data_IF_301998807936
#
_entry.id   IF_301998807936
#
_cell.length_a   1.000
_cell.length_b   1.000
_cell.length_c   1.000
_cell.angle_alpha   90.00
_cell.angle_beta   90.00
_cell.angle_gamma   90.00
#
_symmetry.space_group_name_H-M   'P 1'
#
loop_
_entity.id
_entity.type
_entity.pdbx_description
1 polymer ?
#
# COMPACT_ATOMS: atom_id res chain seq x y z
N UNK A 1 7.93 -6.50 -1.55
CA UNK A 1 7.74 -5.26 -0.44
C UNK A 1 7.08 -4.22 -0.70
N UNK A 2 7.56 -3.26 -1.83
CA UNK A 2 7.01 -2.42 -2.19
C UNK A 2 5.78 -2.07 -2.85
N UNK A 3 5.09 -3.14 -3.63
CA UNK A 3 3.79 -3.38 -4.49
C UNK A 3 2.74 -3.12 -2.92
N UNK A 4 3.20 -4.02 -1.56
CA UNK A 4 2.52 -4.17 -0.09
C UNK A 4 2.08 -2.71 0.60
N UNK A 5 3.34 -2.44 0.55
CA UNK A 5 3.81 -0.73 1.04
C UNK A 5 2.16 -0.37 0.68
N UNK A 6 2.38 0.44 -0.84
CA UNK A 6 1.48 0.73 -1.53
C UNK A 6 -0.35 0.21 -1.47
N UNK A 7 -0.21 -1.46 -1.46
CA UNK A 7 -1.46 -1.62 -1.09
C UNK A 7 -2.19 -1.31 0.47
N UNK A 8 -1.22 -0.82 1.54
CA UNK A 8 -1.47 -0.57 2.67
C UNK A 8 -1.98 1.08 2.57
N UNK A 9 -1.37 1.57 1.40
CA UNK A 9 -1.67 3.41 1.46
C UNK A 9 -3.01 3.39 0.85
N UNK A 10 -3.05 2.23 0.09
CA UNK A 10 -4.36 2.46 -0.81
C UNK A 10 -5.66 1.91 -0.03
N UNK A 11 -5.21 1.37 0.75
CA UNK A 11 -6.24 0.60 1.91
C UNK A 11 -6.87 1.96 3.48
N UNK A 12 -6.03 2.41 3.32
CA UNK A 12 -5.92 3.60 4.70
C UNK A 12 -6.45 4.28 3.99
N UNK A 13 -6.06 4.61 2.84
CA UNK A 13 -6.93 5.95 1.96
C UNK A 13 -8.47 5.64 1.82
N UNK A 14 -8.74 3.98 1.14
CA UNK A 14 -10.02 3.90 1.30
C UNK A 14 -10.65 3.67 2.58
N UNK A 15 -10.01 3.38 3.48
CA UNK A 15 -10.50 3.26 4.81
C UNK A 15 -11.30 4.73 5.54
N UNK A 16 -10.30 5.73 5.02
CA UNK A 16 -10.22 7.34 5.73
C UNK A 16 -11.69 7.99 5.14
N UNK A 17 -11.49 7.80 3.46
CA UNK A 17 -12.60 7.87 2.99
C UNK A 17 -14.10 7.44 3.66
N UNK A 18 -14.22 6.13 3.28
CA UNK A 18 -15.29 5.83 3.63
C UNK A 18 -15.91 5.80 5.28
N UNK A 19 -15.33 5.81 6.45
CA UNK A 19 -15.77 6.27 7.37
C UNK A 19 -15.92 7.67 7.46
N UNK A 20 -15.29 8.47 6.69
CA UNK A 20 -15.61 10.19 6.81
C UNK A 20 -17.02 10.19 5.70
N UNK A 21 -17.48 9.52 5.09
CA UNK A 21 -18.77 9.40 4.46
C UNK A 21 -20.13 8.91 5.32
N UNK A 22 -19.18 8.17 6.29
CA UNK A 22 -20.19 7.78 7.25
C UNK A 22 -20.64 8.70 8.32
N UNK A 23 -19.30 9.68 8.36
CA UNK A 23 -19.89 10.64 9.13
C UNK A 23 -18.80 10.67 10.45
N UNK A 24 -17.87 9.21 10.31
CA UNK A 24 -16.45 9.27 11.41
C UNK A 24 -15.06 10.41 11.13
N UNK A 25 -15.11 11.43 11.68
CA UNK A 25 -14.12 12.38 11.58
C UNK A 25 -12.72 11.63 12.17
N UNK A 26 -13.23 11.29 13.40
CA UNK A 26 -11.45 11.01 14.25
C UNK A 26 -11.61 9.97 13.65
N UNK A 27 -12.19 8.78 12.90
CA UNK A 27 -11.12 7.46 12.44
C UNK A 27 -10.56 7.95 11.05
N UNK A 28 -10.82 9.23 10.35
CA UNK A 28 -10.81 9.20 9.16
C UNK A 28 -9.29 10.19 9.11
N UNK A 29 -8.82 11.30 10.34
CA UNK A 29 -8.01 11.92 10.59
C UNK A 29 -6.73 10.72 10.87
N UNK A 30 -6.96 9.57 11.87
CA UNK A 30 -6.18 8.30 11.87
C UNK A 30 -5.78 7.69 10.96
N UNK A 31 -6.49 7.14 9.77
CA UNK A 31 -6.24 6.56 8.52
C UNK A 31 -4.99 7.74 7.78
N UNK A 32 -5.43 8.97 7.81
CA UNK A 32 -4.63 9.56 6.80
C UNK A 32 -3.52 10.02 7.42
N UNK A 33 -3.45 10.44 9.03
CA UNK A 33 -2.12 10.77 9.49
C UNK A 33 -1.32 9.43 9.40
N UNK A 34 -1.68 7.72 9.55
CA UNK A 34 -0.72 6.45 9.07
C UNK A 34 -0.55 6.16 7.98
N UNK A 35 -1.77 6.70 7.13
CA UNK A 35 -1.13 6.50 5.46
C UNK A 35 0.18 7.73 5.36
N UNK A 36 0.48 8.72 5.93
CA UNK A 36 1.32 9.90 5.27
C UNK A 36 2.93 8.55 5.88
N UNK A 37 3.11 8.22 7.26
CA UNK A 37 4.16 7.33 7.70
C UNK A 37 4.62 6.31 6.17
N UNK A 38 3.77 5.97 5.02
CA UNK A 38 3.94 4.90 4.58
C UNK A 38 4.39 5.64 3.78
N UNK A 39 3.91 7.39 2.50
CA UNK A 39 4.21 7.63 2.28
C UNK A 39 5.49 8.63 2.22
N UNK A 40 6.45 8.42 3.12
CA UNK A 40 7.02 9.07 3.74
C UNK A 40 8.47 7.90 3.37
N UNK A 41 8.08 6.33 3.68
CA UNK A 41 8.32 5.62 3.50
C UNK A 41 8.88 5.42 1.76
N UNK A 42 8.31 5.11 1.12
CA UNK A 42 7.81 5.30 -0.54
C UNK A 42 8.60 6.78 -0.78
N UNK A 43 8.91 7.60 -0.37
CA UNK A 43 9.25 8.41 -1.20
C UNK A 43 10.86 8.25 -0.85
N UNK A 44 11.11 7.61 0.81
CA UNK A 44 12.41 7.60 0.74
C UNK A 44 13.83 6.65 -0.52
N UNK A 45 12.41 6.04 -1.51
CA UNK A 45 12.80 5.11 -2.34
C UNK A 45 13.15 6.02 -3.67
N UNK A 46 11.82 7.01 -3.96
CA UNK A 46 11.61 7.72 -5.12
C UNK A 46 11.87 8.84 -5.70
N UNK A 47 12.14 9.36 -4.47
CA UNK A 47 12.02 10.99 -3.73
C UNK A 47 11.16 11.99 -4.04
N UNK A 48 9.67 11.07 -4.74
CA UNK A 48 8.39 11.48 -4.77
C UNK A 48 7.11 10.84 -4.20
N UNK A 49 6.63 11.71 -3.59
CA UNK A 49 4.80 11.35 -2.70
C UNK A 49 4.02 10.17 -3.37
N UNK A 50 3.53 10.40 -4.80
CA UNK A 50 2.47 9.75 -5.17
C UNK A 50 3.03 9.49 -6.61
N UNK A 51 3.71 10.14 -7.39
CA UNK A 51 4.33 9.81 -8.62
C UNK A 51 5.60 8.61 -8.64
N UNK A 52 5.96 7.04 -8.14
CA UNK A 52 7.03 6.80 -8.03
C UNK A 52 8.02 6.51 -8.83
N UNK A 53 7.45 6.23 -10.36
CA UNK A 53 8.13 5.71 -11.15
C UNK A 53 9.47 4.74 -10.81
N UNK A 54 9.17 4.04 -9.56
CA UNK A 54 9.75 2.89 -9.28
C UNK A 54 10.47 1.39 -10.22
N UNK A 55 8.70 0.75 -10.25
CA UNK A 55 9.35 -0.49 -11.28
C UNK A 55 9.16 -0.25 -12.53
N UNK A 56 10.55 -0.65 -13.18
CA UNK A 56 10.74 -0.09 -14.81
C UNK A 56 10.68 -1.42 -15.52
N UNK A 57 10.62 -1.46 -16.46
CA UNK A 57 10.98 -3.25 -17.29
C UNK A 57 12.50 -3.60 -17.04
N UNK A 58 12.71 -4.51 -16.62
CA UNK A 58 13.95 -4.87 -16.15
C UNK A 58 14.40 -5.14 -14.52
N UNK A 59 13.26 -4.65 -13.61
CA UNK A 59 13.58 -4.31 -11.89
C UNK A 59 12.99 -2.88 -12.03
N UNK A 60 13.97 -2.46 -10.96
CA UNK A 60 13.50 -1.09 -10.12
C UNK A 60 14.41 -0.21 -10.65
N UNK A 61 14.43 0.70 -10.42
CA UNK A 61 14.97 2.05 -10.32
C UNK A 61 16.31 2.52 -9.30
N UNK A 62 15.53 2.52 -7.71
CA UNK A 62 16.61 2.55 -6.69
C UNK A 62 16.92 1.44 -6.50
N UNK A 63 18.03 1.39 -5.48
CA UNK A 63 18.52 0.75 -4.91
C UNK A 63 17.87 1.09 -3.02
N UNK A 64 17.77 0.54 -2.09
CA UNK A 64 17.00 0.35 -0.75
C UNK A 64 17.96 1.49 -0.17
N UNK A 65 17.36 2.27 0.23
CA UNK A 65 17.88 3.57 1.33
C UNK A 65 18.92 3.03 2.72
N UNK A 66 19.93 3.34 3.27
CA UNK A 66 20.51 3.10 4.58
C UNK A 66 19.64 3.10 5.92
N UNK A 67 19.10 2.65 6.12
CA UNK A 67 18.32 2.45 7.51
C UNK A 67 16.94 2.15 7.00
N UNK A 68 16.53 1.94 6.01
CA UNK A 68 15.27 1.79 5.24
C UNK A 68 14.78 0.43 6.27
N UNK A 69 15.15 -0.21 6.67
CA UNK A 69 14.33 -1.68 6.97
C UNK A 69 13.90 -1.48 8.64
N UNK A 70 14.75 -1.03 9.35
CA UNK A 70 14.44 -0.62 10.47
C UNK A 70 14.02 0.66 11.00
N UNK A 71 13.31 1.24 9.59
CA UNK A 71 12.20 2.79 9.97
C UNK A 71 10.72 1.77 9.33
N UNK A 72 10.96 1.05 8.37
CA UNK A 72 10.15 0.24 7.86
C UNK A 72 9.19 -0.69 8.84
N UNK A 73 10.32 -1.68 9.74
CA UNK A 73 9.49 -2.28 10.65
C UNK A 73 8.97 -1.52 11.67
N UNK A 74 9.49 -0.32 12.09
CA UNK A 74 9.08 0.61 13.28
C UNK A 74 7.68 0.89 12.37
N UNK A 75 7.17 1.30 11.49
CA UNK A 75 6.40 2.02 10.82
C UNK A 75 5.48 0.58 10.99
N UNK A 76 5.38 -0.68 10.69
CA UNK A 76 4.71 -1.91 10.85
C UNK A 76 4.33 -2.46 11.93
N UNK A 77 5.06 -2.25 13.13
CA UNK A 77 4.73 -2.80 14.77
C UNK A 77 3.50 -1.16 14.49
N UNK A 78 3.60 -0.13 14.42
CA UNK A 78 3.06 1.08 14.74
C UNK A 78 1.24 1.17 14.13
N UNK A 79 1.62 0.29 12.49
CA UNK A 79 0.07 0.41 12.12
C UNK A 79 -0.33 -0.70 12.31
N UNK A 80 -0.31 -1.68 13.07
CA UNK A 80 -0.43 -3.24 13.72
C UNK A 80 -1.27 -3.12 14.73
N UNK A 81 -0.69 -2.34 15.78
CA UNK A 81 -1.56 -1.55 16.84
C UNK A 81 -2.70 -0.88 16.59
N UNK A 82 -2.18 -0.09 16.05
CA UNK A 82 -3.12 1.57 15.18
C UNK A 82 -4.74 0.26 14.55
N UNK A 83 -4.60 -0.61 13.74
CA UNK A 83 -5.52 -1.44 13.06
C UNK A 83 -6.36 -1.90 14.07
N UNK A 84 -6.20 -2.60 15.53
CA UNK A 84 -7.22 -2.63 16.41
C UNK A 84 -7.59 -1.45 17.26
N UNK A 85 -7.17 -0.86 16.98
CA UNK A 85 -7.90 1.11 17.36
C UNK A 85 -9.16 1.29 16.68
N UNK A 86 -8.58 1.12 14.84
CA UNK A 86 -9.77 1.83 13.79
C UNK A 86 -10.67 0.61 13.89
N UNK A 87 -10.54 -0.93 14.26
CA UNK A 87 -12.21 -1.71 14.93
C UNK A 87 -12.71 -1.69 15.87
N UNK A 88 -11.94 -1.04 17.38
CA UNK A 88 -12.78 -0.42 17.71
C UNK A 88 -13.30 0.69 17.86
N UNK A 89 -13.31 1.41 16.79
CA UNK A 89 -13.69 2.75 16.76
C UNK A 89 -15.15 2.49 15.80
N UNK A 90 -14.79 1.29 14.59
CA UNK A 90 -16.14 0.80 13.82
C UNK A 90 -16.83 0.03 14.84
N UNK A 91 -16.28 -0.88 14.98
CA UNK A 91 -17.04 -2.21 15.52
C UNK A 91 -17.65 -1.85 16.78
N UNK A 92 -17.75 -1.26 17.75
CA UNK A 92 -18.33 -0.74 18.95
C UNK A 92 -19.43 0.46 18.68
N UNK A 93 -19.47 1.28 17.44
CA UNK A 93 -20.11 2.25 16.37
C UNK A 93 -21.93 1.46 16.43
N UNK A 94 -23.04 1.55 16.84
CA UNK A 94 -24.10 1.68 16.51
C UNK A 94 -23.95 1.84 14.90
N UNK A 95 -23.87 3.67 14.82
CA UNK A 95 -24.32 4.08 13.52
C UNK A 95 -23.51 3.78 12.30
N UNK A 96 -22.05 3.30 12.51
CA UNK A 96 -21.33 2.24 11.55
C UNK A 96 -22.08 1.35 11.40
N UNK A 97 -22.27 0.16 12.39
CA UNK A 97 -22.89 -1.09 12.36
C UNK A 97 -24.35 -1.21 11.55
N UNK A 98 -25.36 0.07 11.53
CA UNK A 98 -26.84 -0.10 11.18
C UNK A 98 -26.44 1.06 9.76
N UNK A 99 -25.71 1.58 9.24
CA UNK A 99 -24.95 2.05 8.15
C UNK A 99 -24.31 1.13 6.89
N UNK A 100 -23.58 -0.01 7.90
CA UNK A 100 -22.93 -1.42 6.81
C UNK A 100 -23.23 -2.53 6.66
N UNK A 101 -24.20 -2.93 7.77
CA UNK A 101 -24.69 -4.40 7.86
C UNK A 101 -25.85 -4.26 6.79
N UNK A 102 -25.79 -5.42 6.47
CA UNK A 102 -27.19 -5.78 4.96
C UNK A 102 -27.07 -4.71 3.67
N UNK A 103 -26.50 -3.72 3.97
CA UNK A 103 -26.58 -2.55 2.78
C UNK A 103 -25.76 -3.02 1.53
N UNK A 104 -26.20 -2.55 0.52
CA UNK A 104 -25.59 -3.03 -0.51
C UNK A 104 -25.10 -4.18 -0.69
N UNK A 105 -25.61 -5.42 -0.40
CA UNK A 105 -25.32 -6.65 -0.51
C UNK A 105 -25.33 -7.45 -1.98
N UNK A 106 -24.18 -8.47 -2.56
CA UNK A 106 -23.93 -8.31 -3.62
C UNK A 106 -23.35 -9.86 -3.50
N UNK A 107 -24.31 -10.86 -3.87
CA UNK A 107 -24.08 -12.28 -3.89
C UNK A 107 -23.19 -12.66 -5.14
N UNK A 108 -22.39 -14.06 -5.05
CA UNK A 108 -21.20 -14.40 -5.03
C UNK A 108 -21.57 -14.62 -6.72
N UNK A 109 -23.17 -15.28 -6.98
CA UNK A 109 -23.24 -15.13 -8.29
C UNK A 109 -23.86 -14.31 -8.82
N UNK A 110 -24.45 -13.25 -8.49
CA UNK A 110 -24.45 -11.79 -9.00
C UNK A 110 -22.91 -11.22 -9.08
N UNK A 111 -22.14 -11.68 -8.14
CA UNK A 111 -20.86 -10.73 -8.25
C UNK A 111 -19.59 -11.33 -10.18
N UNK A 112 -20.12 -12.31 -9.92
CA UNK A 112 -19.68 -13.32 -10.74
C UNK A 112 -19.82 -13.44 -12.42
N UNK A 113 -21.33 -12.94 -12.04
CA UNK A 113 -22.24 -12.42 -13.58
C UNK A 113 -21.81 -11.03 -13.88
N UNK A 114 -21.97 -10.21 -13.24
CA UNK A 114 -21.39 -8.87 -13.49
C UNK A 114 -19.52 -8.69 -13.67
N UNK A 115 -19.13 -9.48 -13.43
CA UNK A 115 -17.54 -9.66 -13.54
C UNK A 115 -16.80 -8.92 -12.45
N UNK A 116 -17.67 -8.96 -11.17
CA UNK A 116 -17.05 -8.14 -10.04
C UNK A 116 -15.41 -8.96 -9.50
N UNK A 117 -14.44 -8.43 -9.19
CA UNK A 117 -13.49 -8.83 -7.88
C UNK A 117 -12.65 -8.22 -6.98
N UNK A 118 -12.05 -8.64 -6.41
CA UNK A 118 -11.17 -8.21 -5.29
C UNK A 118 -12.07 -8.59 -3.95
N UNK A 119 -12.24 -7.25 -3.04
CA UNK A 119 -12.56 -7.29 -2.00
C UNK A 119 -14.53 -7.64 -2.34
N UNK A 120 -14.86 -7.47 -2.87
CA UNK A 120 -16.30 -7.05 -3.24
C UNK A 120 -16.36 -8.39 -3.31
N UNK A 121 -15.58 -9.33 -4.10
CA UNK A 121 -16.11 -10.54 -4.40
C UNK A 121 -15.67 -11.68 -3.57
N UNK A 122 -14.80 -11.23 -2.90
CA UNK A 122 -14.29 -11.99 -1.36
C UNK A 122 -15.06 -11.77 -0.12
N UNK A 123 -15.53 -10.69 -0.32
CA UNK A 123 -16.86 -10.39 0.80
C UNK A 123 -18.11 -11.35 0.92
N UNK A 124 -18.42 -11.80 -0.80
CA UNK A 124 -19.24 -12.53 -0.53
C UNK A 124 -19.19 -14.12 -0.67
N UNK A 125 -17.86 -14.70 -0.19
CA UNK A 125 -17.15 -16.00 0.30
C UNK A 125 -16.43 -16.96 -0.64
N UNK A 126 -16.09 -16.28 -1.88
CA UNK A 126 -15.81 -16.48 -3.02
C UNK A 126 -13.82 -16.39 -2.86
N UNK A 127 -13.30 -17.41 -2.73
CA UNK A 127 -11.92 -17.44 -2.43
C UNK A 127 -11.32 -17.21 -3.64
N UNK A 128 -11.31 -16.09 -4.66
CA UNK A 128 -10.16 -15.84 -6.06
C UNK A 128 -9.67 -14.67 -5.36
N UNK A 129 -8.36 -14.88 -5.74
CA UNK A 129 -6.73 -13.76 -5.44
C UNK A 129 -5.92 -14.40 -6.66
N UNK A 130 -5.43 -13.41 -7.03
CA UNK A 130 -4.44 -13.42 -8.85
C UNK A 130 -3.67 -13.94 -7.88
N UNK A 131 -2.78 -13.01 -7.17
CA UNK A 131 -1.22 -13.32 -6.46
C UNK A 131 -1.49 -15.17 -5.92
N UNK A 132 -2.39 -15.83 -5.73
CA UNK A 132 -2.42 -16.88 -5.20
C UNK A 132 -3.01 -17.74 -6.66
N UNK A 133 -3.79 -17.73 -7.25
CA UNK A 133 -4.56 -18.09 -8.55
C UNK A 133 -3.59 -18.05 -10.17
N UNK A 134 -2.79 -17.11 -9.64
CA UNK A 134 -1.70 -16.53 -11.09
C UNK A 134 -0.52 -16.36 -10.04
N UNK A 135 0.37 -16.42 -9.47
CA UNK A 135 1.20 -16.17 -8.75
C UNK A 135 2.00 -15.04 -10.36
N UNK A 136 2.46 -14.40 -9.34
CA UNK A 136 3.44 -13.51 -9.90
C UNK A 136 4.88 -12.61 -9.55
N UNK A 137 5.80 -12.21 -9.97
CA UNK A 137 7.11 -12.10 -8.96
C UNK A 137 7.68 -12.78 -8.52
N UNK A 138 7.14 -12.60 -6.70
CA UNK A 138 7.68 -13.79 -5.82
C UNK A 138 6.76 -13.91 -4.82
N UNK A 139 5.28 -13.76 -4.90
CA UNK A 139 4.06 -14.32 -4.45
C UNK A 139 3.56 -15.82 -4.28
N UNK A 140 4.54 -16.27 -4.95
CA UNK A 140 4.32 -18.07 -4.89
C UNK A 140 5.58 -18.52 -3.63
N UNK A 141 6.60 -17.71 -3.53
CA UNK A 141 7.58 -17.73 -2.35
C UNK A 141 6.74 -17.39 -0.72
N UNK A 142 5.96 -16.07 -0.93
CA UNK A 142 5.47 -15.70 0.11
C UNK A 142 4.37 -16.58 0.57
N UNK A 143 4.22 -16.09 2.39
CA UNK A 143 2.81 -16.89 3.08
C UNK A 143 2.12 -16.11 3.53
N UNK A 144 0.66 -16.21 2.82
CA UNK A 144 -0.40 -15.17 2.94
C UNK A 144 -1.60 -16.20 3.19
N UNK A 145 -2.56 -15.42 3.65
CA UNK A 145 -3.81 -15.87 3.53
C UNK A 145 -4.65 -15.13 2.98
N UNK A 146 -5.61 -15.10 2.12
CA UNK A 146 -6.82 -14.57 1.15
C UNK A 146 -7.91 -14.32 2.41
N UNK A 147 -7.99 -13.33 2.71
CA UNK A 147 -9.01 -12.81 3.51
C UNK A 147 -10.61 -12.97 2.75
N UNK A 148 -11.42 -13.37 3.39
CA UNK A 148 -12.98 -13.92 3.23
C UNK A 148 -13.84 -13.44 4.11
N UNK A 149 -15.01 -13.35 3.83
CA UNK A 149 -16.27 -13.20 4.79
C UNK A 149 -17.20 -13.79 3.84
N UNK A 150 -18.82 -13.70 4.35
CA UNK A 150 -19.87 -14.52 3.80
C UNK A 150 -20.64 -13.05 3.97
N UNK A 151 -20.94 -12.17 4.58
CA UNK A 151 -21.37 -11.40 4.60
C UNK A 151 -22.11 -10.64 3.31
N UNK A 152 -21.58 -10.81 2.32
CA UNK A 152 -21.62 -10.27 1.36
C UNK A 152 -22.08 -8.68 0.81
N UNK A 153 -22.32 -7.82 2.00
CA UNK A 153 -22.61 -6.43 2.34
C UNK A 153 -21.65 -5.40 2.18
N UNK A 154 -21.79 -4.00 2.75
CA UNK A 154 -20.42 -3.39 3.05
C UNK A 154 -19.71 -3.24 4.10
N UNK A 155 -20.52 -4.35 5.28
CA UNK A 155 -19.56 -4.69 6.55
C UNK A 155 -18.52 -5.34 5.88
N UNK A 156 -18.99 -6.61 5.48
CA UNK A 156 -18.19 -8.04 4.91
C UNK A 156 -17.26 -7.28 4.29
N UNK A 157 -17.58 -6.43 3.52
CA UNK A 157 -16.05 -5.67 2.76
C UNK A 157 -14.83 -4.51 3.23
N UNK A 158 -15.37 -4.05 4.09
CA UNK A 158 -14.72 -3.74 5.44
C UNK A 158 -14.12 -4.67 6.09
N UNK A 159 -14.63 -5.69 6.57
CA UNK A 159 -13.66 -6.62 7.19
C UNK A 159 -12.61 -7.74 6.18
N UNK A 160 -12.78 -7.35 5.06
CA UNK A 160 -11.86 -8.27 3.74
C UNK A 160 -11.25 -7.33 3.77
N UNK A 161 -11.14 -5.88 3.51
CA UNK A 161 -10.16 -4.92 3.65
C UNK A 161 -9.38 -4.79 4.61
N UNK A 162 -9.63 -4.94 6.06
CA UNK A 162 -8.87 -4.43 7.07
C UNK A 162 -8.03 -6.25 7.67
N UNK A 163 -8.36 -6.95 7.17
CA UNK A 163 -7.45 -8.30 7.20
C UNK A 163 -6.91 -8.08 5.78
N UNK A 164 -7.01 -7.85 4.89
CA UNK A 164 -5.72 -7.61 3.54
C UNK A 164 -4.83 -6.32 4.26
N UNK A 165 -4.98 -5.67 4.89
CA UNK A 165 -4.14 -4.78 5.53
C UNK A 165 -3.40 -5.76 6.43
N UNK A 166 -3.89 -6.30 7.29
CA UNK A 166 -2.73 -7.30 8.19
C UNK A 166 -1.97 -8.63 7.47
N UNK A 167 -2.34 -8.70 6.34
CA UNK A 167 -1.62 -9.84 5.27
C UNK A 167 -0.48 -9.15 4.66
N UNK A 168 -1.00 -7.75 3.98
CA UNK A 168 0.11 -6.63 3.95
C UNK A 168 1.30 -6.87 4.65
N UNK A 169 0.93 -6.52 5.99
CA UNK A 169 2.07 -6.37 7.02
C UNK A 169 2.51 -7.54 6.75
N UNK A 170 2.32 -9.21 6.93
CA UNK A 170 2.73 -10.32 7.25
C UNK A 170 3.84 -10.20 6.04
N UNK A 171 3.49 -10.18 4.54
CA UNK A 171 4.27 -10.29 3.72
C UNK A 171 5.02 -9.18 3.38
N UNK A 172 4.88 -7.89 4.16
CA UNK A 172 5.96 -7.20 4.18
C UNK A 172 7.20 -6.98 5.01
N UNK A 173 6.74 -7.96 6.21
CA UNK A 173 7.73 -8.47 7.33
C UNK A 173 8.26 -9.58 6.78
N UNK A 174 7.56 -10.65 6.02
CA UNK A 174 8.81 -11.88 5.04
C UNK A 174 9.26 -10.85 4.64
N UNK A 175 9.23 -10.50 3.77
CA UNK A 175 9.75 -9.83 2.58
C UNK A 175 11.47 -8.47 3.47
N UNK A 176 11.25 -8.25 4.39
CA UNK A 176 12.56 -7.67 5.59
C UNK A 176 13.41 -8.40 6.14
N UNK A 177 13.00 -9.89 6.28
CA UNK A 177 13.51 -10.69 6.62
C UNK A 177 14.89 -11.27 5.64
N UNK A 178 13.71 -11.32 4.39
CA UNK A 178 14.79 -11.91 3.24
C UNK A 178 15.69 -11.24 2.76
N UNK A 179 15.53 -9.84 3.10
CA UNK A 179 16.30 -8.51 2.83
C UNK A 179 17.34 -8.66 3.67
N UNK A 180 17.08 -8.88 4.69
CA UNK A 180 18.09 -8.86 6.13
C UNK A 180 19.26 -9.95 5.23
N UNK A 181 18.84 -11.41 5.50
CA UNK A 181 19.31 -12.66 5.14
C UNK A 181 19.96 -12.46 3.59
N UNK A 182 19.41 -11.97 3.02
CA UNK A 182 20.56 -11.81 1.28
C UNK A 182 20.76 -9.92 1.11
N UNK A 183 21.98 -10.08 2.13
CA UNK A 183 22.77 -8.83 1.43
C UNK A 183 23.41 -8.96 0.29
N UNK A 184 23.18 -7.57 -0.41
CA UNK A 184 23.01 -7.37 -1.92
C UNK A 184 22.34 -5.79 -2.18
N UNK A 185 22.78 -5.64 -3.65
CA UNK A 185 21.97 -4.77 -4.33
C UNK A 185 20.41 -5.38 -4.53
N UNK A 186 19.92 -4.67 -4.36
CA UNK A 186 18.29 -4.93 -5.23
C UNK A 186 17.79 -4.52 -6.48
N UNK A 187 19.31 -3.66 -7.06
CA UNK A 187 19.09 -3.44 -8.41
C UNK A 187 20.05 -4.30 -9.68
N UNK A 188 19.17 -4.63 -10.08
CA UNK A 188 19.72 -5.58 -11.58
C UNK A 188 20.65 -4.65 -12.48
N UNK A 189 22.03 -5.34 -12.65
CA UNK A 189 23.12 -5.38 -13.36
C UNK A 189 22.88 -4.65 -14.85
N UNK A 190 21.88 -5.11 -14.91
CA UNK A 190 21.24 -4.91 -16.82
C UNK A 190 20.76 -3.50 -17.04
N UNK A 191 20.08 -2.91 -16.10
CA UNK A 191 19.02 -2.06 -16.26
C UNK A 191 20.04 -0.50 -16.68
N UNK A 192 20.74 0.36 -17.49
CA UNK A 192 20.82 1.24 -18.03
C UNK A 192 21.10 2.25 -16.50
N UNK A 193 21.86 2.57 -15.22
CA UNK A 193 21.33 3.79 -14.53
C UNK A 193 21.16 5.01 -15.30
N UNK A 194 20.47 5.41 -14.66
CA UNK A 194 19.66 6.86 -15.00
C UNK A 194 21.13 7.90 -14.26
N UNK A 195 21.70 7.98 -15.06
CA UNK A 195 22.90 8.80 -14.87
C UNK A 195 22.25 10.37 -14.85
N UNK A 196 21.65 10.98 -14.18
CA UNK A 196 20.57 12.24 -14.58
C UNK A 196 22.27 13.07 -15.07
N UNK A 197 21.69 14.29 -15.90
CA UNK A 197 22.53 15.45 -16.57
C UNK A 197 24.24 15.59 -15.30
N UNK A 198 25.16 15.86 -15.42
CA UNK A 198 26.06 15.62 -14.38
C UNK A 198 25.80 16.82 -13.92
N UNK A 199 26.06 17.11 -12.67
CA UNK A 199 26.32 17.87 -11.95
C UNK A 199 27.37 19.17 -13.07
N UNK A 200 26.97 20.00 -13.09
CA UNK A 200 28.12 21.59 -13.12
C UNK A 200 28.82 21.55 -12.22
N UNK A 201 30.39 21.43 -12.98
CA UNK A 201 31.29 22.32 -12.03
C UNK A 201 30.99 23.00 -11.36
N UNK A 202 31.71 23.31 -10.01
CA UNK A 202 31.57 24.28 -9.30
C UNK A 202 31.64 25.89 -10.06
N UNK A 203 30.67 26.84 -9.65
CA UNK A 203 30.58 27.97 -10.80
C UNK A 203 30.51 28.18 -12.09
N UNK A 204 29.90 26.82 -12.50
CA UNK A 204 28.83 27.25 -13.74
C UNK A 204 27.71 27.08 -13.56
N UNK A 205 26.98 27.96 -14.34
CA UNK A 205 25.31 28.25 -14.35
C UNK A 205 25.06 27.03 -15.75
N UNK A 206 24.45 25.87 -15.20
CA UNK A 206 24.20 24.88 -16.03
C UNK A 206 22.46 25.27 -16.08
N UNK A 207 21.87 25.45 -17.49
CA UNK A 207 20.46 25.23 -17.47
C UNK A 207 20.14 23.94 -17.97
N UNK A 208 19.60 23.14 -16.66
CA UNK A 208 18.51 21.94 -17.59
C UNK A 208 17.39 22.29 -17.29
N UNK A 209 17.58 22.16 -18.64
CA UNK A 209 15.65 22.44 -19.65
C UNK A 209 14.85 21.23 -18.85
N UNK A 210 14.43 20.79 -17.93
CA UNK A 210 13.23 20.22 -17.01
C UNK A 210 12.22 20.61 -17.86
N UNK A 211 11.98 19.84 -18.92
CA UNK A 211 10.40 19.76 -19.70
C UNK A 211 9.52 19.59 -18.33
N UNK A 212 9.18 19.97 -17.63
CA UNK A 212 7.96 19.87 -16.84
C UNK A 212 8.04 20.46 -15.28
N UNK A 213 7.31 21.62 -14.94
CA UNK A 213 6.67 22.05 -13.76
C UNK A 213 8.00 23.38 -12.72
N UNK A 214 7.34 23.72 -12.36
CA UNK A 214 8.30 24.93 -11.48
C UNK A 214 8.18 24.31 -10.12
N UNK A 215 8.97 24.33 -9.54
CA UNK A 215 8.55 24.33 -7.80
C UNK A 215 10.59 24.19 -7.48
N UNK A 216 10.46 25.77 -6.88
CA UNK A 216 11.56 25.75 -6.07
C UNK A 216 13.01 26.00 -6.54
N UNK A 217 13.69 27.52 -6.10
CA UNK A 217 14.40 28.24 -6.20
C UNK A 217 15.34 27.69 -4.47
N UNK A 218 15.84 26.29 -4.80
CA UNK A 218 16.89 26.23 -3.99
C UNK A 218 18.01 26.98 -4.25
N UNK A 219 18.74 27.78 -3.30
CA UNK A 219 19.91 28.76 -2.68
C UNK A 219 20.67 27.42 -2.56
N UNK A 220 22.31 27.49 -3.09
CA UNK A 220 23.57 26.76 -2.55
C UNK A 220 23.70 26.65 -0.92
#
# INVERSE_FOLDING_TARGET
>A
MCSELQRLASHLMWYAAFVQDLGLMTPFLYGMRDRDLILDLLQSFTGARMTYEYMRVGGVRNDIPVGFTDRCRKVMDWLEARFREYEDLCDKSDIFLKRTVGVGVLKARECIADGVTGPMLRSAGVPRDIRKDRPYSVYDELEFDVALHDGADVFGRYRVRMEEMRQSLRIVRQTLDYLDRSPGRVLSERIPRFVGAPSPPPGSESYILRRGYPKGVGFA
#
